data_IF_890798027299
#
_entry.id   IF_890798027299
#
_cell.length_a   1.000
_cell.length_b   1.000
_cell.length_c   1.000
_cell.angle_alpha   90.00
_cell.angle_beta   90.00
_cell.angle_gamma   90.00
#
_symmetry.space_group_name_H-M   'P 1'
#
loop_
_entity.id
_entity.type
_entity.pdbx_description
1 polymer ?
#
# COMPACT_ATOMS: atom_id res chain seq x y z
N UNK A 1 -9.70 12.19 -36.66
CA UNK A 1 -10.28 11.56 -35.37
C UNK A 1 -10.32 10.66 -34.71
N UNK A 2 -9.58 9.80 -35.08
CA UNK A 2 -9.68 8.20 -34.41
C UNK A 2 -8.23 8.19 -33.70
N UNK A 3 -6.83 8.73 -34.08
CA UNK A 3 -5.63 9.02 -33.30
C UNK A 3 -5.38 9.33 -31.76
N UNK A 4 -6.20 10.45 -31.32
CA UNK A 4 -6.31 10.84 -30.32
C UNK A 4 -7.16 10.08 -29.45
N UNK A 5 -8.19 9.49 -29.67
CA UNK A 5 -9.30 8.79 -28.63
C UNK A 5 -7.93 7.44 -28.67
N UNK A 6 -7.35 7.22 -29.16
CA UNK A 6 -6.47 5.62 -29.11
C UNK A 6 -4.99 6.39 -28.02
N UNK A 7 -5.01 7.60 -27.89
CA UNK A 7 -3.71 7.89 -27.61
C UNK A 7 -4.24 8.39 -25.72
N UNK A 8 -5.13 8.76 -25.85
CA UNK A 8 -6.36 8.81 -24.50
C UNK A 8 -6.95 7.61 -23.92
N UNK A 9 -6.86 6.43 -24.32
CA UNK A 9 -7.29 5.33 -23.71
C UNK A 9 -5.86 4.40 -23.24
N UNK A 10 -4.87 4.67 -24.22
CA UNK A 10 -3.10 4.26 -23.84
C UNK A 10 -2.93 4.83 -22.93
N UNK A 11 -3.09 6.30 -22.64
CA UNK A 11 -2.57 7.01 -21.33
C UNK A 11 -3.54 6.92 -20.26
N UNK A 12 -4.67 6.29 -20.21
CA UNK A 12 -5.56 5.47 -18.98
C UNK A 12 -5.13 4.08 -19.09
N UNK A 13 -5.08 3.23 -19.62
CA UNK A 13 -4.32 2.03 -19.54
C UNK A 13 -2.63 1.93 -19.12
N UNK A 14 -1.99 3.04 -18.74
CA UNK A 14 -0.76 3.45 -18.44
C UNK A 14 -1.28 3.30 -16.61
N UNK A 15 -1.73 4.56 -16.51
CA UNK A 15 -1.96 4.89 -14.87
C UNK A 15 -2.47 3.18 -14.10
N UNK A 16 -2.77 1.98 -14.92
CA UNK A 16 -3.68 0.87 -14.25
C UNK A 16 -2.60 -0.18 -14.07
N UNK A 17 -1.60 0.01 -14.73
CA UNK A 17 -0.59 -1.14 -14.67
C UNK A 17 0.55 -0.87 -13.35
N UNK A 18 0.51 -0.31 -12.74
CA UNK A 18 1.72 -0.10 -11.24
C UNK A 18 1.49 -0.23 -10.01
N UNK A 19 -0.37 0.63 -9.89
CA UNK A 19 -1.06 1.01 -8.77
C UNK A 19 -1.68 0.15 -7.95
N UNK A 20 -1.25 0.13 -6.85
CA UNK A 20 -2.19 0.50 -5.47
C UNK A 20 -2.89 1.40 -6.45
N UNK A 21 -4.19 1.65 -6.20
CA UNK A 21 -5.00 2.77 -5.98
C UNK A 21 -5.03 3.23 -4.28
N UNK A 22 -4.96 4.26 -4.69
CA UNK A 22 -5.14 5.29 -3.43
C UNK A 22 -6.30 4.14 -2.00
N UNK A 23 -5.25 3.76 -1.07
CA UNK A 23 -6.63 2.70 -0.57
C UNK A 23 -7.22 3.73 0.09
N UNK A 24 -8.53 3.26 -0.21
CA UNK A 24 -9.46 4.31 0.82
C UNK A 24 -9.74 3.94 2.04
N UNK A 25 -9.91 4.80 2.86
CA UNK A 25 -10.26 4.29 4.37
C UNK A 25 -11.69 4.14 4.30
N UNK A 26 -11.71 3.10 5.12
CA UNK A 26 -13.00 1.99 5.37
C UNK A 26 -13.09 2.34 7.07
N UNK A 27 -14.15 2.64 6.93
CA UNK A 27 -14.87 3.28 8.72
C UNK A 27 -13.94 4.25 9.00
N UNK A 28 -13.18 4.70 8.61
CA UNK A 28 -12.43 5.81 9.01
C UNK A 28 -11.14 5.18 9.51
N UNK A 29 -10.86 3.87 9.23
CA UNK A 29 -9.07 3.03 9.35
C UNK A 29 -8.55 3.32 8.39
N UNK A 30 -7.77 3.71 8.36
CA UNK A 30 -6.46 4.49 7.14
C UNK A 30 -6.20 2.95 6.62
N UNK A 31 -5.84 2.64 4.95
CA UNK A 31 -5.66 1.64 4.70
C UNK A 31 -3.95 2.20 4.15
N UNK A 32 -3.54 1.19 3.93
CA UNK A 32 -2.20 0.96 3.16
C UNK A 32 -2.31 -0.08 2.12
N UNK A 33 -1.11 -0.16 1.04
CA UNK A 33 -0.60 -1.03 -0.37
C UNK A 33 0.02 -1.55 0.32
N UNK A 34 -0.01 -2.82 0.46
CA UNK A 34 1.09 -3.59 1.21
C UNK A 34 1.20 -4.95 -0.05
N UNK A 35 2.16 -5.36 -0.82
CA UNK A 35 2.51 -6.62 -1.10
C UNK A 35 3.37 -7.71 -0.29
N UNK A 36 2.45 -8.35 0.16
CA UNK A 36 3.15 -9.73 0.74
C UNK A 36 4.34 -10.44 0.22
N UNK A 37 5.34 -11.24 1.28
CA UNK A 37 6.32 -11.43 0.91
C UNK A 37 6.10 -13.09 0.26
N UNK A 38 6.43 -13.23 -1.12
CA UNK A 38 5.35 -14.72 -1.93
C UNK A 38 4.39 -14.59 -2.68
N UNK A 39 4.02 -13.24 -2.84
CA UNK A 39 2.90 -13.09 -3.52
C UNK A 39 3.08 -11.72 -4.67
N UNK A 40 2.85 -11.66 -5.94
CA UNK A 40 2.76 -10.70 -7.18
C UNK A 40 2.15 -9.86 -6.48
N UNK A 41 0.58 -9.86 -6.31
CA UNK A 41 -0.24 -9.15 -6.10
C UNK A 41 -0.30 -7.76 -4.84
N UNK A 42 -0.65 -6.95 -4.97
CA UNK A 42 -0.38 -5.70 -4.03
C UNK A 42 -2.00 -5.52 -3.84
N UNK A 43 -2.02 -5.30 -2.22
CA UNK A 43 -3.47 -4.95 -1.89
C UNK A 43 -3.68 -4.30 -0.78
N UNK A 44 -4.69 -3.37 -0.47
CA UNK A 44 -5.03 -2.41 0.25
C UNK A 44 -5.54 -3.22 1.92
N UNK A 45 -4.28 -2.84 3.10
CA UNK A 45 -4.00 -3.68 4.26
C UNK A 45 -4.85 -2.22 5.47
N UNK A 46 -5.31 -2.76 6.37
CA UNK A 46 -5.49 -1.56 7.36
C UNK A 46 -4.14 -1.87 7.99
N UNK A 47 -3.41 -0.43 9.00
CA UNK A 47 -2.10 -0.30 9.55
C UNK A 47 -2.25 -1.65 10.89
N UNK A 48 -1.55 -2.09 11.42
CA UNK A 48 -0.93 -2.30 12.08
C UNK A 48 -1.20 -2.21 13.48
N UNK A 49 -1.75 -2.28 14.56
CA UNK A 49 -2.00 -2.05 15.57
C UNK A 49 -1.19 -2.27 17.05
N UNK A 50 -1.16 -1.60 17.50
CA UNK A 50 -0.68 -1.76 18.59
C UNK A 50 -0.03 -3.12 19.33
N UNK A 51 1.07 -3.44 19.16
CA UNK A 51 1.59 -4.77 19.46
C UNK A 51 1.75 -6.04 18.36
N UNK A 52 1.22 -5.37 17.35
CA UNK A 52 1.36 -5.83 15.82
C UNK A 52 2.51 -5.42 15.18
N UNK A 53 2.78 -6.70 14.10
CA UNK A 53 4.45 -6.90 13.45
C UNK A 53 4.12 -5.75 12.40
N UNK A 54 4.59 -4.79 12.00
CA UNK A 54 5.24 -3.50 11.28
C UNK A 54 6.27 -4.11 10.26
N UNK A 55 5.71 -3.40 8.90
CA UNK A 55 7.02 -3.15 7.91
C UNK A 55 7.55 -1.41 7.73
N UNK A 56 8.59 -1.03 7.56
CA UNK A 56 9.00 0.12 7.02
C UNK A 56 9.79 -0.08 6.15
N UNK A 57 9.66 -0.89 4.97
CA UNK A 57 9.80 -1.13 3.90
C UNK A 57 9.19 -0.62 2.47
N UNK A 58 9.28 0.46 1.98
CA UNK A 58 8.45 1.00 1.39
C UNK A 58 9.19 0.77 -0.38
N UNK A 59 8.68 0.40 -1.42
CA UNK A 59 8.70 0.83 -2.65
C UNK A 59 7.80 1.21 -3.41
N UNK A 60 8.18 2.46 -4.12
CA UNK A 60 6.95 2.83 -5.06
C UNK A 60 5.45 2.91 -4.23
N UNK A 61 5.50 3.31 -3.05
CA UNK A 61 4.60 3.49 -2.02
C UNK A 61 3.99 2.25 -1.60
N UNK A 62 3.94 1.25 -2.10
CA UNK A 62 3.98 0.16 -1.48
C UNK A 62 4.91 -0.62 -0.33
N UNK A 63 4.15 -1.13 0.94
CA UNK A 63 4.89 -1.84 1.95
C UNK A 63 4.92 -3.00 1.44
N UNK A 64 6.28 -3.43 1.94
CA UNK A 64 6.53 -5.10 1.74
C UNK A 64 6.85 -5.93 2.68
N UNK A 65 5.87 -7.06 3.08
CA UNK A 65 5.72 -7.80 3.42
C UNK A 65 4.71 -7.63 4.36
N UNK A 66 4.54 -6.62 5.11
CA UNK A 66 3.49 -6.07 6.30
C UNK A 66 3.03 -4.51 6.00
N UNK A 67 2.41 -4.15 6.14
CA UNK A 67 1.17 -3.12 6.57
C UNK A 67 2.29 -1.96 7.41
N UNK A 68 2.34 -0.87 7.32
CA UNK A 68 2.85 0.11 8.81
C UNK A 68 1.62 0.13 9.84
N UNK A 69 2.45 1.05 10.43
CA UNK A 69 1.50 0.91 11.66
C UNK A 69 0.43 1.91 11.39
N UNK A 70 -1.20 2.25 12.26
CA UNK A 70 -1.66 2.34 12.40
C UNK A 70 -1.38 3.80 13.10
N UNK A 71 -1.91 4.96 12.43
CA UNK A 71 -1.49 6.10 12.77
C UNK A 71 -1.54 7.01 13.98
N UNK A 72 -0.89 7.08 14.43
CA UNK A 72 -0.29 7.55 16.05
C UNK A 72 0.54 6.71 16.53
N UNK A 73 1.16 5.32 15.80
CA UNK A 73 1.43 4.10 16.56
C UNK A 73 3.13 4.59 15.88
N UNK A 74 3.92 3.96 16.45
CA UNK A 74 5.33 3.38 15.99
C UNK A 74 5.69 2.52 15.65
N UNK A 75 6.30 1.93 14.57
CA UNK A 75 6.93 0.98 14.18
C UNK A 75 8.60 0.77 14.96
N UNK A 76 8.52 0.01 15.98
CA UNK A 76 10.00 -0.18 16.46
C UNK A 76 10.99 -1.10 16.55
N UNK A 77 11.87 -0.79 15.42
CA UNK A 77 13.02 -2.42 15.51
C UNK A 77 13.67 -2.86 16.38
N UNK A 78 13.53 -2.30 17.32
CA UNK A 78 13.93 -3.09 18.85
C UNK A 78 13.38 -3.91 19.35
N UNK A 79 11.79 -3.82 19.15
CA UNK A 79 10.61 -4.61 19.73
C UNK A 79 10.48 -6.09 18.50
N UNK A 80 11.10 -5.86 17.53
CA UNK A 80 10.78 -6.62 16.57
C UNK A 80 10.32 -6.59 15.44
N UNK A 81 10.49 -5.10 15.12
CA UNK A 81 9.28 -4.52 14.40
C UNK A 81 7.79 -4.62 14.48
N UNK A 82 7.87 -4.03 15.81
CA UNK A 82 6.15 -3.95 16.45
C UNK A 82 5.72 -2.48 16.60
N UNK A 83 4.63 -1.93 16.69
CA UNK A 83 3.34 -1.28 16.87
C UNK A 83 4.03 -0.59 18.29
N UNK A 84 4.15 0.70 18.77
CA UNK A 84 3.86 0.69 19.95
C UNK A 84 3.40 2.53 20.32
#
# INVERSE_FOLDING_TARGET
MNKFIFFLVFCILMATVNSCPPCEDVKGEKRYCVQPLGFLLKMCEAGAKKGGRCSTEVKDDVYMGLPPCEEGLTCNARMGGKCE
#
